data_IF_757890643785
#
_entry.id   IF_757890643785
#
_cell.length_a   1.000
_cell.length_b   1.000
_cell.length_c   1.000
_cell.angle_alpha   90.00
_cell.angle_beta   90.00
_cell.angle_gamma   90.00
#
_symmetry.space_group_name_H-M   'P 1'
#
loop_
_entity.id
_entity.type
_entity.pdbx_description
1 polymer ?
#
# COMPACT_ATOMS: atom_id res chain seq x y z
N UNK A 1 -0.93 -18.32 7.65
CA UNK A 1 0.30 -18.67 8.22
C UNK A 1 -0.04 -16.95 8.23
N UNK A 2 0.39 -16.17 9.26
CA UNK A 2 0.34 -15.01 9.59
C UNK A 2 2.01 -14.36 9.55
N UNK A 3 2.54 -13.97 8.01
CA UNK A 3 3.62 -13.52 8.42
C UNK A 3 4.07 -12.23 9.27
N UNK A 4 5.56 -12.95 9.84
CA UNK A 4 6.03 -12.18 10.76
C UNK A 4 6.39 -11.05 10.36
N UNK A 5 5.70 -9.94 10.65
CA UNK A 5 6.39 -8.30 10.86
C UNK A 5 7.32 -8.50 10.95
N UNK A 6 8.42 -8.37 10.27
CA UNK A 6 9.29 -8.11 10.43
C UNK A 6 9.78 -6.76 11.61
N UNK A 7 10.69 -6.64 12.34
CA UNK A 7 10.37 -5.41 13.47
C UNK A 7 11.79 -4.20 12.57
N UNK A 8 12.89 -5.18 11.80
CA UNK A 8 13.92 -4.45 11.95
C UNK A 8 14.36 -4.86 10.32
N UNK A 9 15.32 -4.42 9.58
CA UNK A 9 15.29 -4.95 8.42
C UNK A 9 17.04 -4.45 7.95
N UNK A 10 17.86 -4.77 8.28
CA UNK A 10 18.97 -4.83 8.77
C UNK A 10 20.34 -5.66 8.67
N UNK A 11 19.58 -6.99 7.63
CA UNK A 11 20.36 -7.99 8.42
C UNK A 11 20.52 -8.68 6.64
N UNK A 12 20.56 -8.08 5.73
CA UNK A 12 20.85 -8.51 4.52
C UNK A 12 20.78 -7.68 3.04
N UNK A 13 20.91 -8.01 1.78
CA UNK A 13 20.91 -7.66 0.36
C UNK A 13 19.82 -7.71 0.05
N UNK A 14 18.82 -8.40 0.75
CA UNK A 14 17.38 -8.29 0.60
C UNK A 14 16.64 -7.49 1.08
N UNK A 15 17.13 -7.00 2.37
CA UNK A 15 16.25 -6.69 3.32
C UNK A 15 15.15 -5.18 3.27
N UNK A 16 16.12 -4.07 2.62
CA UNK A 16 15.38 -2.88 2.41
C UNK A 16 14.08 -3.45 1.05
N UNK A 17 14.61 -4.37 0.38
CA UNK A 17 13.36 -4.70 -0.43
C UNK A 17 12.17 -5.69 -0.17
N UNK A 18 12.20 -6.58 1.27
CA UNK A 18 11.38 -7.42 2.26
C UNK A 18 11.01 -5.78 2.90
N UNK A 19 11.59 -4.93 3.35
CA UNK A 19 10.89 -3.50 3.58
C UNK A 19 9.83 -2.99 3.09
N UNK A 20 10.12 -2.51 1.80
CA UNK A 20 9.49 -2.26 0.89
C UNK A 20 8.20 -2.93 0.10
N UNK A 21 8.55 -4.36 0.21
CA UNK A 21 7.63 -5.35 0.10
C UNK A 21 6.87 -5.47 0.96
N UNK A 22 7.36 -5.91 2.31
CA UNK A 22 6.36 -5.37 3.59
C UNK A 22 5.61 -4.52 3.63
N UNK A 23 5.81 -3.39 3.25
CA UNK A 23 5.06 -1.51 3.45
C UNK A 23 4.44 -1.63 2.24
N UNK A 24 4.09 -2.03 1.23
CA UNK A 24 3.10 -1.89 0.02
C UNK A 24 2.29 -3.39 -0.21
N UNK A 25 2.87 -4.41 1.03
CA UNK A 25 1.82 -5.69 1.32
C UNK A 25 0.10 -5.39 1.37
N UNK A 26 -0.20 -6.25 0.95
CA UNK A 26 -1.88 -6.33 1.14
C UNK A 26 -2.61 -6.04 -0.22
N UNK A 27 -3.93 -6.65 -0.02
CA UNK A 27 -4.54 -6.44 -1.21
C UNK A 27 -4.86 -5.40 -2.16
N UNK A 28 -4.61 -4.15 -1.56
CA UNK A 28 -5.57 -2.93 -2.21
C UNK A 28 -4.20 -1.84 -2.11
N UNK A 29 -3.30 -2.19 -1.60
CA UNK A 29 -1.98 -0.73 -1.33
C UNK A 29 -1.07 -0.74 -2.73
N UNK A 30 -0.83 -1.76 -2.95
CA UNK A 30 -0.31 -2.25 -4.85
C UNK A 30 -1.06 -1.82 -5.25
N UNK A 31 -2.34 -2.01 -5.83
CA UNK A 31 -3.28 -1.64 -6.98
C UNK A 31 -3.22 0.06 -6.62
N UNK A 32 -3.90 0.41 -5.35
CA UNK A 32 -3.88 2.16 -5.15
C UNK A 32 -2.46 2.42 -6.01
N UNK A 33 -1.35 2.23 -5.62
CA UNK A 33 -0.29 2.66 -6.18
C UNK A 33 0.13 2.76 -7.55
N UNK A 34 -0.07 1.45 -7.59
CA UNK A 34 -0.59 1.21 -9.37
C UNK A 34 -1.04 2.55 -10.10
N UNK A 35 -2.45 2.24 -9.88
CA UNK A 35 -3.01 3.56 -10.44
C UNK A 35 -2.84 4.86 -10.12
N UNK A 36 -2.25 5.31 -9.10
CA UNK A 36 -1.11 6.45 -8.71
C UNK A 36 0.05 7.05 -9.42
N UNK A 37 0.93 5.74 -9.83
CA UNK A 37 2.34 6.07 -10.97
C UNK A 37 1.38 6.48 -12.12
N UNK A 38 0.64 6.20 -12.74
CA UNK A 38 0.03 7.05 -14.07
C UNK A 38 -0.33 9.02 -13.79
N UNK A 39 -0.83 8.91 -12.50
CA UNK A 39 -1.03 10.59 -12.29
C UNK A 39 -1.79 10.46 -10.81
N UNK A 40 -2.38 11.95 -10.32
CA UNK A 40 -2.87 12.38 -9.46
C UNK A 40 -4.47 12.45 -9.49
N UNK A 41 -5.28 10.99 -9.08
CA UNK A 41 -5.77 10.36 -9.15
C UNK A 41 -7.19 11.16 -7.87
N UNK A 42 -8.08 11.16 -7.91
CA UNK A 42 -9.55 11.99 -7.42
C UNK A 42 -10.40 10.59 -6.46
N UNK A 43 -10.21 10.72 -5.70
CA UNK A 43 -11.18 9.68 -4.53
C UNK A 43 -11.82 8.59 -5.30
N UNK A 44 -12.81 9.35 -5.72
CA UNK A 44 -14.04 8.68 -6.75
C UNK A 44 -13.48 8.03 -8.05
N UNK A 45 -12.04 8.82 -8.81
CA UNK A 45 -11.64 7.79 -9.63
C UNK A 45 -10.94 6.26 -9.54
N UNK A 46 -9.68 6.51 -8.30
CA UNK A 46 -9.49 5.22 -7.74
C UNK A 46 -10.23 3.98 -7.26
N UNK A 47 -11.44 4.54 -6.60
CA UNK A 47 -12.56 4.09 -6.35
C UNK A 47 -13.37 2.99 -7.47
N UNK A 48 -13.26 3.99 -8.90
CA UNK A 48 -13.97 2.96 -10.09
C UNK A 48 -12.62 1.85 -10.71
N UNK A 49 -11.77 2.27 -10.57
CA UNK A 49 -10.55 1.09 -11.16
C UNK A 49 -10.96 -0.01 -9.66
N UNK A 50 -10.86 0.40 -8.75
CA UNK A 50 -10.54 -0.89 -7.79
C UNK A 50 -11.97 -1.30 -7.43
N UNK A 51 -12.78 -2.12 -8.29
CA UNK A 51 -13.84 -2.86 -8.10
C UNK A 51 -13.70 -4.05 -6.78
N UNK A 52 -14.76 -3.56 -6.01
CA UNK A 52 -15.13 -4.32 -4.81
C UNK A 52 -14.37 -4.18 -3.68
N UNK A 53 -13.71 -2.27 -3.71
CA UNK A 53 -13.32 -1.89 -2.49
C UNK A 53 -14.43 -1.09 -1.73
N UNK A 54 -14.47 -1.14 -0.64
CA UNK A 54 -15.81 0.02 -0.21
C UNK A 54 -15.00 0.85 0.56
N UNK A 55 -15.80 1.97 0.21
CA UNK A 55 -15.19 3.62 0.27
C UNK A 55 -14.51 3.30 2.04
N UNK A 56 -14.96 2.96 3.36
CA UNK A 56 -14.61 3.42 4.04
C UNK A 56 -12.87 2.19 4.34
N UNK A 57 -12.75 1.28 3.04
CA UNK A 57 -11.56 0.71 3.44
C UNK A 57 -10.35 1.00 2.69
N UNK A 58 -11.13 2.15 1.40
CA UNK A 58 -9.56 2.77 0.40
C UNK A 58 -9.44 4.05 1.39
N UNK A 59 -10.22 4.63 2.61
CA UNK A 59 -9.97 6.03 3.03
C UNK A 59 -9.28 5.39 4.08
N UNK A 60 -9.07 4.09 4.85
CA UNK A 60 -8.05 3.68 5.30
C UNK A 60 -7.02 3.62 5.10
N UNK A 61 -6.71 2.49 3.81
CA UNK A 61 -5.58 2.33 3.09
C UNK A 61 -5.23 3.64 2.78
N UNK A 62 -5.67 4.99 2.08
CA UNK A 62 -5.24 5.99 1.49
C UNK A 62 -4.30 6.42 2.76
N UNK A 63 -4.93 6.28 4.07
CA UNK A 63 -4.65 7.37 5.36
C UNK A 63 -3.21 6.77 5.79
N UNK A 64 -3.42 4.89 5.42
CA UNK A 64 -1.47 4.37 5.88
C UNK A 64 -0.89 4.55 4.96
N UNK A 65 -1.48 4.94 3.62
CA UNK A 65 -0.06 5.58 2.90
C UNK A 65 0.73 7.20 3.09
N UNK A 66 -0.75 7.50 3.45
CA UNK A 66 -0.03 8.91 3.65
C UNK A 66 0.53 9.27 5.10
N UNK A 67 0.20 8.44 6.28
CA UNK A 67 0.54 8.83 7.23
C UNK A 67 2.56 8.44 7.29
N UNK A 68 2.96 7.95 6.26
CA UNK A 68 4.33 7.47 5.88
C UNK A 68 5.32 8.41 5.18
N UNK A 69 4.55 9.44 4.61
CA UNK A 69 5.49 10.21 3.58
C UNK A 69 5.20 11.04 4.10
N UNK A 70 5.52 11.63 5.96
CA UNK A 70 5.66 12.61 6.62
C UNK A 70 6.85 12.51 7.63
#
# INVERSE_FOLDING_TARGET
MAKARHSRFDCSPGCSVEAAIGLIDGKWKSVILFHLLSGTLRFNEIRRHIVNVTPRMLTNQLRELERRTG
#
